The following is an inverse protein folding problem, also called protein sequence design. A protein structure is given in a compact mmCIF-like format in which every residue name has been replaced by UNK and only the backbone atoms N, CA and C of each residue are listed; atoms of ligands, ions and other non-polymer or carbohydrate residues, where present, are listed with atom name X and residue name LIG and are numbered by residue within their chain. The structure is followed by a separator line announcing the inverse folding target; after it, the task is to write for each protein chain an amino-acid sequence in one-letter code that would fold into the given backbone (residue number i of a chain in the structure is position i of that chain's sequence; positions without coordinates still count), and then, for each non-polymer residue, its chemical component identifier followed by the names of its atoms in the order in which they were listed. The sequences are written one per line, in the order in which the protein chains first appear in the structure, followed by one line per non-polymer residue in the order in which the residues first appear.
data_IF_506632314974
#
_entry.id   IF_506632314974
#
_cell.length_a   1.000
_cell.length_b   1.000
_cell.length_c   1.000
_cell.angle_alpha   90.00
_cell.angle_beta   90.00
_cell.angle_gamma   90.00
#
_symmetry.space_group_name_H-M   'P 1'
#
loop_
_entity.id
_entity.type
_entity.pdbx_description
1 polymer ?
#
# COMPACT_ATOMS: atom_id res chain seq x y z
N UNK A 1 -5.81 5.76 -16.66
CA UNK A 1 -6.08 6.47 -15.36
C UNK A 1 -6.13 5.72 -14.37
N UNK A 2 -6.16 4.53 -14.34
CA UNK A 2 -6.27 3.81 -13.42
C UNK A 2 -5.20 3.52 -12.64
N UNK A 3 -4.01 3.44 -13.03
CA UNK A 3 -2.43 3.15 -12.56
C UNK A 3 -2.28 4.14 -11.69
N UNK A 4 -2.60 5.71 -12.20
CA UNK A 4 -2.44 6.61 -11.04
C UNK A 4 -2.72 6.75 -9.81
N UNK A 5 -4.28 6.00 -9.75
CA UNK A 5 -5.15 5.79 -8.67
C UNK A 5 -4.34 4.92 -7.85
N UNK A 6 -4.02 4.17 -8.49
CA UNK A 6 -3.54 2.65 -8.22
C UNK A 6 -2.02 3.40 -7.34
N UNK A 7 -1.18 4.29 -7.97
CA UNK A 7 -0.10 4.78 -6.77
C UNK A 7 -0.32 5.49 -6.26
N UNK A 8 -1.44 6.40 -6.14
CA UNK A 8 -2.11 6.63 -4.78
C UNK A 8 -2.41 6.07 -3.68
N UNK A 9 -3.31 4.99 -3.55
CA UNK A 9 -3.52 3.78 -2.85
C UNK A 9 -2.36 3.67 -2.17
N UNK A 10 -1.52 3.12 -3.10
CA UNK A 10 0.05 2.40 -2.49
C UNK A 10 0.84 3.26 -1.98
N UNK A 11 0.84 4.56 -1.91
CA UNK A 11 1.60 6.14 -1.54
C UNK A 11 1.08 6.10 -0.15
N UNK A 12 -0.55 6.15 -0.40
CA UNK A 12 -1.28 5.96 1.37
C UNK A 12 -1.22 5.04 1.97
N UNK A 13 -0.96 3.81 1.59
CA UNK A 13 -0.47 2.59 2.26
C UNK A 13 0.51 2.63 3.19
N UNK A 14 1.86 2.51 2.07
CA UNK A 14 3.44 3.22 2.52
C UNK A 14 3.05 3.50 3.46
N UNK A 15 2.58 4.88 3.77
CA UNK A 15 2.68 6.09 4.87
C UNK A 15 2.05 5.39 5.57
N UNK A 16 1.14 4.77 5.87
CA UNK A 16 0.19 4.30 7.02
C UNK A 16 0.70 3.14 7.48
N UNK A 17 1.56 2.08 6.86
CA UNK A 17 2.46 1.36 6.89
C UNK A 17 3.97 1.91 7.70
N UNK A 18 4.69 2.91 7.31
CA UNK A 18 5.22 3.38 8.66
C UNK A 18 4.49 3.89 9.33
N UNK A 19 3.55 4.75 9.97
CA UNK A 19 2.74 5.05 11.15
C UNK A 19 2.54 3.85 11.79
N UNK A 20 2.22 2.49 11.40
CA UNK A 20 2.52 1.22 11.94
C UNK A 20 3.37 0.39 12.85
N UNK A 21 4.36 0.61 12.09
CA UNK A 21 5.52 0.63 12.59
C UNK A 21 6.15 1.19 13.69
N UNK A 22 5.83 2.44 13.95
CA UNK A 22 6.01 3.04 14.94
C UNK A 22 4.40 3.07 16.34
N UNK A 23 3.76 2.90 16.05
CA UNK A 23 2.32 2.70 16.34
C UNK A 23 2.65 2.11 17.75
N UNK A 24 2.83 1.94 19.03
CA UNK A 24 2.68 1.65 20.37
C UNK A 24 4.32 1.39 20.48
N UNK A 25 4.90 1.98 20.19
CA UNK A 25 6.52 1.67 20.42
C UNK A 25 7.20 3.05 20.81
N UNK A 26 6.19 4.26 21.54
CA UNK A 26 6.79 5.36 22.15
C UNK A 26 5.43 5.44 23.16
N UNK A 27 5.70 6.42 24.35
CA UNK A 27 4.86 6.08 25.50
C UNK A 27 4.41 7.67 25.75
N UNK A 28 5.13 8.28 25.44
CA UNK A 28 4.95 10.07 25.30
C UNK A 28 3.67 10.65 24.93
N UNK A 29 3.04 11.29 25.87
CA UNK A 29 1.60 12.14 25.61
C UNK A 29 1.67 13.45 23.99
N UNK A 30 2.72 14.44 24.05
CA UNK A 30 2.37 14.65 22.69
C UNK A 30 3.24 14.24 21.34
N UNK A 31 2.58 13.17 20.27
CA UNK A 31 3.17 12.05 19.73
C UNK A 31 3.36 12.57 18.33
N UNK A 32 2.71 13.79 18.06
CA UNK A 32 1.76 14.04 16.64
C UNK A 32 2.89 14.16 15.50
N UNK A 33 4.56 14.93 16.25
CA UNK A 33 5.84 15.47 15.32
C UNK A 33 6.16 13.78 15.00
N UNK A 34 6.35 12.94 16.05
CA UNK A 34 7.41 11.64 15.74
C UNK A 34 6.16 10.82 14.56
N UNK A 35 4.85 10.84 15.19
CA UNK A 35 3.62 10.20 14.27
C UNK A 35 4.20 10.47 12.57
N UNK A 36 4.01 11.66 12.53
CA UNK A 36 4.66 12.56 11.13
C UNK A 36 5.61 12.06 10.44
N UNK A 37 7.00 11.54 11.32
CA UNK A 37 8.35 11.77 10.21
C UNK A 37 7.92 10.10 10.27
N UNK A 38 7.34 9.05 11.05
CA UNK A 38 7.08 7.69 11.06
C UNK A 38 6.10 7.67 9.59
N UNK A 39 5.31 8.36 9.61
CA UNK A 39 4.50 7.86 8.22
C UNK A 39 5.09 8.90 7.09
N UNK A 40 6.12 9.82 7.12
CA UNK A 40 6.97 10.46 6.16
C UNK A 40 8.06 9.27 5.84
N UNK A 41 8.37 8.45 6.89
CA UNK A 41 9.14 7.24 6.45
C UNK A 41 8.85 6.10 5.64
N UNK A 42 8.05 5.66 6.11
CA UNK A 42 6.85 5.05 4.97
C UNK A 42 6.84 5.24 3.60
N UNK A 43 6.50 6.76 3.33
CA UNK A 43 5.89 7.36 2.03
C UNK A 43 7.67 7.83 1.24
N UNK A 44 8.59 7.88 1.48
CA UNK A 44 9.93 7.64 1.53
C UNK A 44 10.24 5.87 0.96
N UNK A 45 10.31 5.24 1.23
CA UNK A 45 10.23 3.50 1.42
C UNK A 45 9.60 3.05 0.14
N UNK A 46 7.84 3.58 0.45
CA UNK A 46 6.58 3.33 -0.87
C UNK A 46 7.19 3.78 -1.98
N UNK A 47 7.44 5.31 -2.16
CA UNK A 47 8.23 6.03 -3.09
C UNK A 47 9.22 5.34 -4.11
N UNK A 48 10.23 4.86 -3.43
CA UNK A 48 11.53 3.74 -4.02
C UNK A 48 10.81 2.45 -4.37
N UNK A 49 10.19 1.73 -3.53
CA UNK A 49 9.79 0.65 -4.17
C UNK A 49 8.49 0.80 -5.10
N UNK A 50 8.08 1.90 -5.22
CA UNK A 50 6.45 2.18 -6.75
C UNK A 50 7.89 2.53 -7.44
N UNK A 51 8.81 3.44 -7.88
CA UNK A 51 10.01 3.13 -8.61
C UNK A 51 10.57 2.14 -9.31
N UNK A 52 10.91 1.01 -8.31
CA UNK A 52 10.53 -0.11 -8.95
C UNK A 52 9.73 -0.85 -10.18
N UNK A 53 8.48 -0.72 -9.57
CA UNK A 53 7.34 -1.25 -10.22
C UNK A 53 7.02 -0.26 -11.51
N UNK A 54 7.66 1.21 -12.05
CA UNK A 54 7.01 1.61 -12.93
C UNK A 54 8.35 1.76 -13.76
N UNK A 55 9.77 1.55 -13.36
CA UNK A 55 10.98 1.04 -13.88
C UNK A 55 10.61 -0.24 -14.67
N UNK A 56 9.92 -1.17 -14.17
CA UNK A 56 9.36 -2.55 -14.79
C UNK A 56 8.29 -2.42 -15.99
N UNK A 57 7.77 -1.79 -15.34
CA UNK A 57 6.22 -1.46 -16.57
C UNK A 57 7.23 -0.75 -17.39
N UNK A 58 8.15 0.63 -17.41
CA UNK A 58 8.78 1.00 -18.67
C UNK A 58 9.88 0.08 -19.42
N UNK A 59 10.05 -0.88 -18.82
CA UNK A 59 11.05 -1.87 -19.00
C UNK A 59 10.28 -2.89 -20.78
N UNK A 60 8.89 -3.27 -19.51
CA UNK A 60 7.86 -4.29 -21.16
C UNK A 60 7.07 -3.74 -21.83
N UNK A 61 7.11 -1.47 -21.53
CA UNK A 61 6.41 -1.12 -22.71
C UNK A 61 7.87 -0.95 -23.82
N UNK A 62 8.99 -0.70 -23.50
CA UNK A 62 9.98 -0.80 -23.84
C UNK A 62 10.54 -2.25 -24.96
N UNK A 63 10.34 -2.81 -24.68
CA UNK A 63 10.77 -4.41 -24.87
C UNK A 63 9.38 -4.97 -25.91
N UNK A 64 8.33 -3.78 -25.90
CA UNK A 64 7.03 -4.73 -26.44
C UNK A 64 7.35 -4.55 -27.83
N UNK A 65 6.70 -5.07 -28.96
CA UNK A 65 6.50 -4.99 -30.32
C UNK A 65 5.27 -4.11 -30.28
N UNK A 66 4.78 -3.93 -29.50
CA UNK A 66 2.97 -3.17 -30.12
C UNK A 66 3.13 -2.32 -28.00
N UNK A 67 3.80 -1.21 -28.42
CA UNK A 67 3.54 -0.74 -26.87
C UNK A 67 2.06 -0.13 -26.72
N UNK A 68 1.29 0.34 -27.19
CA UNK A 68 0.09 0.80 -27.18
C UNK A 68 -0.95 -0.65 -26.65
N UNK A 69 -0.71 -1.21 -27.27
CA UNK A 69 -1.21 -2.91 -26.78
C UNK A 69 -0.94 -2.72 -25.42
N UNK A 70 0.47 -2.81 -25.03
CA UNK A 70 1.01 -3.31 -23.99
C UNK A 70 0.51 -2.55 -23.06
N UNK A 71 0.45 -1.04 -23.10
CA UNK A 71 0.04 -0.11 -22.23
C UNK A 71 -1.70 -0.27 -21.70
N UNK A 72 -2.38 -1.05 -22.85
CA UNK A 72 -3.81 -0.99 -22.76
C UNK A 72 -3.73 -2.26 -21.54
N UNK A 73 -3.04 -3.72 -21.83
CA UNK A 73 -3.18 -4.39 -20.76
C UNK A 73 -3.00 -4.10 -19.26
N UNK A 74 -1.94 -3.01 -19.66
CA UNK A 74 -1.49 -2.61 -17.97
C UNK A 74 -2.34 -1.76 -17.30
N UNK A 75 -2.92 -0.56 -18.24
CA UNK A 75 -4.38 -0.21 -17.46
C UNK A 75 -5.49 -0.93 -17.07
N UNK A 76 -5.54 -2.18 -18.47
CA UNK A 76 -7.16 -3.08 -17.55
C UNK A 76 -6.57 -3.82 -16.50
N UNK A 77 -4.89 -4.39 -16.59
CA UNK A 77 -5.42 -5.36 -15.44
C UNK A 77 -4.90 -4.10 -14.19
N UNK A 78 -4.42 -2.93 -14.26
CA UNK A 78 -4.83 -1.68 -13.40
C UNK A 78 -6.23 -1.50 -12.70
N UNK A 79 -7.08 -1.19 -13.65
CA UNK A 79 -8.62 -1.51 -13.19
C UNK A 79 -9.36 -2.58 -12.85
N UNK A 80 -9.19 -4.19 -13.33
CA UNK A 80 -9.01 -4.72 -12.36
C UNK A 80 -8.56 -5.15 -11.22
N UNK A 81 -7.34 -4.38 -10.40
CA UNK A 81 -6.92 -4.73 -9.91
C UNK A 81 -7.92 -3.48 -8.53
N UNK A 82 -7.84 -2.81 -9.13
CA UNK A 82 -8.82 -1.60 -8.15
C UNK A 82 -10.48 -1.73 -7.36
N UNK A 83 -11.03 -3.18 -8.54
CA UNK A 83 -12.03 -3.57 -7.82
C UNK A 83 -11.81 -4.10 -6.72
N UNK A 84 -10.42 -4.87 -5.88
CA UNK A 84 -10.08 -5.35 -4.84
C UNK A 84 -9.71 -4.29 -3.80
N UNK A 85 -8.57 -3.51 -4.60
CA UNK A 85 -8.45 -2.35 -4.06
C UNK A 85 -8.94 -1.50 -3.00
N UNK A 86 -9.87 -1.06 -4.09
CA UNK A 86 -10.61 0.20 -3.70
C UNK A 86 -11.88 0.00 -2.32
N UNK A 87 -12.48 -1.05 -2.32
CA UNK A 87 -13.73 -1.05 -1.08
C UNK A 87 -12.67 -1.66 0.05
N UNK A 88 -11.56 -2.47 -0.16
CA UNK A 88 -10.29 -2.47 1.09
C UNK A 88 -10.25 -1.30 1.25
N UNK A 89 -9.13 -0.22 0.29
CA UNK A 89 -8.96 0.96 0.50
C UNK A 89 -9.94 1.38 1.58
N UNK A 90 -11.10 1.80 1.31
CA UNK A 90 -12.62 2.36 1.78
C UNK A 90 -12.44 1.59 3.23
N UNK A 91 -12.80 0.59 3.68
CA UNK A 91 -13.10 0.06 4.65
C UNK A 91 -11.66 0.54 5.70
N UNK A 92 -10.62 0.67 5.08
CA UNK A 92 -9.59 1.24 6.29
C UNK A 92 -9.70 2.65 6.05
N UNK A 93 -9.97 3.13 5.12
CA UNK A 93 -10.16 4.64 5.20
C UNK A 93 -11.10 5.04 5.98
N UNK A 94 -12.08 4.56 6.49
CA UNK A 94 -13.44 4.62 7.25
C UNK A 94 -12.89 4.38 9.01
N UNK A 95 -11.89 3.05 8.73
CA UNK A 95 -11.62 2.93 10.13
C UNK A 95 -10.80 3.95 10.84
N UNK A 96 -9.77 4.89 9.45
CA UNK A 96 -8.65 5.61 10.42
C UNK A 96 -9.44 7.22 11.01
N UNK A 97 -10.37 7.13 9.46
CA UNK A 97 -11.30 8.50 10.18
C UNK A 97 -11.84 8.00 11.55
N UNK A 98 -12.63 6.97 12.03
CA UNK A 98 -12.77 7.30 13.40
C UNK A 98 -12.04 6.86 14.39
N UNK A 99 -10.45 6.67 13.71
CA UNK A 99 -9.68 6.59 15.07
C UNK A 99 -8.63 7.73 14.95
N UNK A 100 -8.87 8.93 14.08
CA UNK A 100 -8.51 10.56 13.98
C UNK A 100 -9.50 11.04 14.28
N UNK A 101 -10.49 10.99 14.15
CA UNK A 101 -12.03 11.81 14.19
C UNK A 101 -12.82 11.51 15.54
N UNK A 102 -12.90 10.12 15.61
CA UNK A 102 -13.68 9.75 16.81
C UNK A 102 -13.31 9.66 18.03
N UNK A 103 -14.33 9.56 19.12
CA UNK A 103 -14.11 9.71 20.38
C UNK A 103 -13.48 8.67 20.60
N UNK A 104 -12.58 8.44 22.25
CA UNK A 104 -11.64 7.59 22.43
C UNK A 104 -12.52 5.62 22.25
N UNK A 105 -13.44 6.15 22.62
CA UNK A 105 -14.11 4.01 22.41
C UNK A 105 -14.53 4.05 20.74
N UNK A 106 -14.57 5.01 19.93
CA UNK A 106 -15.09 4.84 17.99
C UNK A 106 -13.21 4.39 18.35
N UNK A 107 -12.87 4.55 18.57
CA UNK A 107 -11.20 5.08 17.87
C UNK A 107 -10.78 3.46 18.06
N UNK A 108 -10.79 2.99 19.49
CA UNK A 108 -10.78 1.54 20.05
C UNK A 108 -11.13 0.71 19.40
N UNK A 109 -12.76 0.38 19.01
CA UNK A 109 -13.13 -0.19 18.72
C UNK A 109 -13.02 -0.12 17.05
N UNK A 110 -12.61 1.03 16.18
CA UNK A 110 -11.92 1.31 14.80
C UNK A 110 -10.65 0.21 14.51
N UNK A 111 -9.74 0.09 15.37
CA UNK A 111 -8.08 -0.48 15.87
C UNK A 111 -8.66 -2.01 16.01
N UNK A 112 -9.51 -2.65 17.10
CA UNK A 112 -9.23 -4.08 17.22
C UNK A 112 -10.57 -4.29 15.81
N UNK A 113 -11.30 -3.95 15.80
CA UNK A 113 -12.30 -4.40 14.65
C UNK A 113 -12.09 -4.22 13.65
N UNK A 114 -11.44 -2.93 13.11
CA UNK A 114 -10.76 -2.81 12.00
C UNK A 114 -9.55 -2.79 11.46
N UNK A 115 -8.81 -2.28 11.75
CA UNK A 115 -7.38 -2.05 11.43
C UNK A 115 -6.70 -3.42 11.50
N UNK A 116 -6.54 -4.08 13.00
CA UNK A 116 -6.57 -5.73 13.37
C UNK A 116 -6.54 -6.82 12.01
N UNK A 117 -7.71 -6.89 11.97
CA UNK A 117 -8.44 -8.02 10.80
C UNK A 117 -7.87 -7.65 9.58
N UNK A 118 -8.09 -6.27 9.18
CA UNK A 118 -7.90 -5.62 7.88
C UNK A 118 -6.41 -5.84 7.72
N UNK A 119 -5.18 -5.42 8.51
CA UNK A 119 -4.13 -5.99 8.24
C UNK A 119 -3.18 -7.38 7.84
N UNK A 120 -4.19 -8.56 8.03
CA UNK A 120 -4.20 -9.78 8.10
C UNK A 120 -4.76 -10.05 6.28
N UNK A 121 -5.69 -9.15 5.99
CA UNK A 121 -6.55 -9.25 5.01
C UNK A 121 -5.54 -8.71 3.66
N UNK A 122 -4.52 -7.69 4.37
CA UNK A 122 -3.42 -7.28 2.76
C UNK A 122 -2.88 -7.84 2.55
N UNK A 123 -2.07 -9.02 2.42
CA UNK A 123 -1.53 -9.80 1.40
C UNK A 123 -2.86 -10.52 0.67
N UNK A 124 -3.68 -11.46 1.16
CA UNK A 124 -4.89 -11.68 0.23
C UNK A 124 -5.43 -10.72 -0.31
N UNK A 125 -5.12 -9.73 -0.42
CA UNK A 125 -6.01 -8.38 -1.00
C UNK A 125 -4.71 -8.29 -2.14
N UNK A 126 -3.43 -7.98 -2.07
CA UNK A 126 -2.63 -8.14 -2.79
C UNK A 126 -2.64 -9.33 -3.70
N UNK A 127 -2.26 -10.71 -3.66
CA UNK A 127 -2.59 -11.89 -3.90
C UNK A 127 -3.90 -12.07 -5.01
N UNK A 128 -4.77 -11.55 -4.57
CA UNK A 128 -6.00 -10.71 -5.46
C UNK A 128 -5.66 -10.24 -6.54
N UNK A 129 -5.00 -9.01 -6.42
CA UNK A 129 -4.76 -8.17 -7.54
C UNK A 129 -3.78 -8.71 -8.43
N UNK A 130 -2.90 -9.47 -8.15
CA UNK A 130 -1.71 -10.00 -9.04
C UNK A 130 -2.46 -11.39 -9.68
N UNK A 131 -3.16 -12.09 -8.66
CA UNK A 131 -4.25 -13.07 -9.71
C UNK A 131 -5.44 -12.61 -11.15
N UNK A 132 -5.81 -11.55 -10.28
CA UNK A 132 -6.35 -10.46 -11.99
C UNK A 132 -6.04 -9.88 -12.63
N UNK A 133 -4.81 -9.63 -12.67
CA UNK A 133 -3.78 -8.59 -13.39
C UNK A 133 -3.45 -10.46 -14.54
N UNK A 134 -2.91 -11.17 -14.03
CA UNK A 134 -2.26 -12.32 -14.45
C UNK A 134 -3.98 -12.71 -15.69
N UNK A 135 -4.99 -12.69 -15.16
CA UNK A 135 -6.28 -12.46 -16.03
C UNK A 135 -5.99 -11.72 -17.77
N UNK A 136 -5.39 -10.93 -17.32
CA UNK A 136 -5.03 -10.16 -18.71
C UNK A 136 -4.46 -10.36 -19.38
N UNK A 137 -2.63 -10.11 -18.68
CA UNK A 137 -1.75 -10.35 -19.53
C UNK A 137 -0.30 -11.15 -18.26
N UNK A 138 0.52 -11.48 -18.90
CA UNK A 138 1.81 -12.38 -18.12
C UNK A 138 2.70 -11.47 -17.60
N UNK A 139 2.90 -10.12 -18.27
CA UNK A 139 3.66 -8.97 -18.01
C UNK A 139 2.72 -8.08 -17.01
N UNK A 140 1.63 -7.99 -16.40
CA UNK A 140 0.32 -7.22 -16.21
C UNK A 140 0.99 -7.84 -14.43
N UNK A 141 0.57 -8.99 -14.65
CA UNK A 141 0.78 -10.08 -13.43
C UNK A 141 2.91 -9.86 -12.76
N UNK A 142 3.12 -9.82 -13.51
CA UNK A 142 5.02 -8.91 -13.10
C UNK A 142 4.72 -8.16 -12.41
N UNK A 143 4.40 -6.90 -13.26
CA UNK A 143 4.49 -5.63 -12.58
C UNK A 143 3.48 -5.62 -11.22
N UNK A 144 2.24 -6.41 -11.40
CA UNK A 144 1.51 -6.14 -10.33
C UNK A 144 2.43 -7.23 -9.16
N UNK A 145 3.02 -8.19 -9.14
CA UNK A 145 3.43 -8.50 -8.33
C UNK A 145 4.82 -8.06 -7.87
N UNK A 146 6.04 -7.31 -8.69
CA UNK A 146 6.72 -6.31 -7.94
C UNK A 146 6.40 -5.17 -7.13
N UNK A 147 4.98 -4.71 -7.62
CA UNK A 147 4.27 -3.55 -6.72
C UNK A 147 3.87 -3.93 -5.61
N UNK A 148 3.28 -5.20 -5.43
CA UNK A 148 2.60 -6.24 -4.13
C UNK A 148 3.75 -6.46 -3.43
N UNK A 149 4.78 -6.95 -3.30
CA UNK A 149 6.08 -7.17 -3.11
C UNK A 149 6.10 -5.87 -2.29
N UNK A 150 6.62 -4.87 -2.99
CA UNK A 150 6.98 -3.28 -2.43
C UNK A 150 5.81 -2.88 -1.47
N UNK A 151 4.99 -3.42 -1.96
CA UNK A 151 3.56 -2.67 -0.74
C UNK A 151 4.30 -3.96 0.57
N UNK A 152 4.05 -4.95 0.53
CA UNK A 152 4.07 -5.68 1.58
C UNK A 152 5.35 -5.30 2.55
N UNK A 153 6.41 -5.17 1.57
CA UNK A 153 7.83 -4.92 2.23
C UNK A 153 8.53 -3.81 3.00
N UNK A 154 7.46 -2.56 2.26
CA UNK A 154 7.48 -1.32 3.33
C UNK A 154 7.36 -1.11 4.98
N UNK A 155 6.71 -2.19 5.49
CA UNK A 155 6.56 -2.47 6.48
C UNK A 155 7.45 -2.65 7.32
N UNK A 156 7.86 -4.47 7.08
CA UNK A 156 9.26 -4.92 7.57
C UNK A 156 10.66 -4.15 7.52
N UNK A 157 10.50 -3.43 6.35
CA UNK A 157 11.73 -2.51 5.82
C UNK A 157 11.92 -1.78 7.26
N UNK A 158 10.52 -0.81 7.58
CA UNK A 158 10.63 1.14 7.84
C UNK A 158 10.92 -0.08 9.33
N UNK A 159 10.33 -0.52 10.20
CA UNK A 159 10.60 -1.40 10.78
C UNK A 159 11.94 -1.62 11.54
N UNK A 160 12.77 -2.58 10.85
CA UNK A 160 13.94 -2.57 10.72
C UNK A 160 14.73 -1.99 10.93
N UNK A 161 14.57 -0.86 9.87
CA UNK A 161 15.67 0.36 9.88
C UNK A 161 15.26 1.52 10.93
N UNK A 162 14.55 1.78 10.93
CA UNK A 162 14.20 3.04 12.00
C UNK A 162 13.81 2.36 13.22
N UNK A 163 13.14 1.16 14.07
CA UNK A 163 12.42 1.02 15.01
C UNK A 163 12.95 -0.65 15.28
N UNK A 164 14.17 -0.93 15.52
CA UNK A 164 14.46 -1.78 16.00
C UNK A 164 14.27 -2.39 17.03
N UNK A 165 14.42 -1.26 18.16
CA UNK A 165 14.45 -1.63 19.76
C UNK A 165 13.50 -0.13 19.87
N UNK A 166 12.57 -0.69 21.22
CA UNK A 166 11.18 0.58 22.03
C UNK A 166 12.02 1.63 22.49
N UNK A 167 11.19 2.35 21.86
CA UNK A 167 11.60 4.00 22.16
C UNK A 167 10.62 4.71 23.30
#
# INVERSE_FOLDING_TARGET
MNSALLLLIALADAAFAGFRAYAGRDARIRRRPAIRRAALRGLTAGVALACVALLCAAGILLAAADPDAAYRDLDAAAGRALWVLVPYAAVVGAALLCYFGGPFRLGTLAVVAGLGPLTMLRPVAVAACVALAGSVSLPAAAVMAVGGVGVLAVEPWVHRRWYPVPV
#
